data_IF_144324887316
#
_entry.id   IF_144324887316
#
_cell.length_a   1.000
_cell.length_b   1.000
_cell.length_c   1.000
_cell.angle_alpha   90.00
_cell.angle_beta   90.00
_cell.angle_gamma   90.00
#
_symmetry.space_group_name_H-M   'P 1'
#
loop_
_entity.id
_entity.type
_entity.pdbx_description
1 polymer ?
#
# COMPACT_ATOMS: atom_id res chain seq x y z
N UNK A 1 25.20 26.23 28.84
CA UNK A 1 24.43 26.56 27.68
C UNK A 1 24.69 25.65 26.78
N UNK A 2 26.24 25.01 26.52
CA UNK A 2 26.25 23.89 25.36
C UNK A 2 25.29 22.42 25.68
N UNK A 3 25.52 22.19 26.42
CA UNK A 3 25.06 21.47 27.08
C UNK A 3 23.36 20.76 26.75
N UNK A 4 22.43 22.32 26.40
CA UNK A 4 20.87 22.25 26.40
C UNK A 4 21.00 22.00 24.96
N UNK A 5 22.09 22.34 24.17
CA UNK A 5 21.87 22.98 22.58
C UNK A 5 22.63 21.35 22.10
N UNK A 6 23.25 20.60 22.84
CA UNK A 6 23.24 19.07 22.29
C UNK A 6 22.41 18.21 22.18
N UNK A 7 21.46 18.52 23.58
CA UNK A 7 20.20 17.49 23.98
C UNK A 7 19.67 17.78 22.84
N UNK A 8 19.24 19.35 22.81
CA UNK A 8 18.18 19.21 21.49
C UNK A 8 18.68 18.89 19.92
N UNK A 9 19.92 18.86 19.76
CA UNK A 9 20.42 17.78 18.49
C UNK A 9 20.15 16.83 18.66
N UNK A 10 20.27 15.94 19.84
CA UNK A 10 19.86 14.61 19.73
C UNK A 10 18.50 14.29 19.71
N UNK A 11 17.37 15.25 19.74
CA UNK A 11 15.73 14.60 20.21
C UNK A 11 16.04 15.33 18.81
N UNK A 12 16.43 16.08 17.89
CA UNK A 12 16.14 16.11 16.08
C UNK A 12 16.38 15.30 15.58
N UNK A 13 17.48 14.65 16.12
CA UNK A 13 18.08 13.47 15.19
C UNK A 13 17.10 12.24 15.05
N UNK A 14 16.46 12.23 16.55
CA UNK A 14 15.99 10.91 16.71
C UNK A 14 14.93 10.53 15.91
N UNK A 15 13.87 11.67 15.10
CA UNK A 15 13.07 10.91 14.01
C UNK A 15 13.20 11.16 12.84
N UNK A 16 14.55 11.25 12.67
CA UNK A 16 15.34 10.33 11.37
C UNK A 16 15.22 9.36 11.24
N UNK A 17 16.20 8.82 12.75
CA UNK A 17 16.04 7.66 12.74
C UNK A 17 14.96 6.49 12.22
N UNK A 18 13.59 7.06 12.72
CA UNK A 18 12.44 6.18 12.54
C UNK A 18 12.21 6.55 11.29
N UNK A 19 12.36 7.38 10.42
CA UNK A 19 12.04 8.01 9.13
C UNK A 19 12.06 6.73 8.35
N UNK A 20 13.45 5.68 8.28
CA UNK A 20 13.96 4.67 7.24
C UNK A 20 13.11 4.26 6.49
N UNK A 21 12.67 4.23 5.42
CA UNK A 21 11.81 3.51 4.56
C UNK A 21 12.05 2.24 4.51
N UNK A 22 10.72 1.30 4.49
CA UNK A 22 10.68 -0.61 4.37
C UNK A 22 10.94 -0.77 2.90
N UNK A 23 11.86 -1.37 2.46
CA UNK A 23 12.34 -1.56 1.19
C UNK A 23 10.27 -2.17 0.86
N UNK A 24 10.27 -2.01 -0.25
CA UNK A 24 9.13 -2.71 -0.77
C UNK A 24 8.88 -3.01 -2.65
N UNK A 25 8.48 -4.03 -2.67
CA UNK A 25 8.57 -5.04 -4.11
C UNK A 25 7.52 -4.15 -5.17
N UNK A 26 7.42 -3.83 -6.20
CA UNK A 26 6.86 -3.62 -7.37
C UNK A 26 5.57 -5.12 -7.30
N UNK A 27 4.47 -4.98 -7.25
CA UNK A 27 3.45 -6.10 -7.12
C UNK A 27 2.35 -5.76 -8.50
N UNK A 28 2.19 -6.66 -9.09
CA UNK A 28 1.20 -6.51 -10.15
C UNK A 28 -0.68 -7.09 -9.55
N UNK A 29 -1.17 -6.67 -9.86
CA UNK A 29 -2.33 -6.82 -9.40
C UNK A 29 -3.33 -6.87 -10.01
N UNK A 30 -4.30 -7.58 -9.94
CA UNK A 30 -6.02 -7.85 -10.56
C UNK A 30 -6.72 -7.78 -9.61
N UNK A 31 -8.20 -6.04 -9.98
CA UNK A 31 -8.95 -6.74 -9.07
C UNK A 31 -10.10 -7.23 -10.36
N UNK A 32 -10.64 -8.29 -9.49
CA UNK A 32 -11.88 -9.52 -10.32
C UNK A 32 -13.15 -9.09 -9.91
N UNK A 33 -13.72 -8.78 -10.81
CA UNK A 33 -14.88 -8.00 -10.64
C UNK A 33 -16.22 -8.96 -11.38
N UNK A 34 -17.32 -8.93 -10.90
CA UNK A 34 -18.50 -9.94 -11.51
C UNK A 34 -18.96 -9.40 -12.94
N UNK A 35 -19.43 -10.17 -13.24
CA UNK A 35 -19.40 -10.52 -15.14
C UNK A 35 -20.37 -8.84 -15.26
N UNK A 36 -20.00 -7.70 -16.27
CA UNK A 36 -20.84 -7.27 -16.70
C UNK A 36 -20.37 -6.00 -15.61
N UNK A 37 -19.51 -6.27 -14.74
CA UNK A 37 -19.44 -5.03 -14.00
C UNK A 37 -18.14 -4.41 -14.49
N UNK A 38 -18.11 -3.19 -14.09
CA UNK A 38 -16.71 -2.48 -14.28
C UNK A 38 -15.78 -2.53 -13.06
N UNK A 39 -14.47 -2.92 -13.82
CA UNK A 39 -13.11 -2.84 -13.11
C UNK A 39 -12.40 -1.78 -13.02
N UNK A 40 -12.34 -0.67 -14.23
CA UNK A 40 -11.60 0.32 -13.77
C UNK A 40 -11.81 1.59 -12.99
N UNK A 41 -10.84 2.05 -12.50
CA UNK A 41 -10.68 2.92 -11.45
C UNK A 41 -11.34 3.05 -10.13
N UNK A 42 -10.81 1.31 -10.00
CA UNK A 42 -10.86 1.22 -8.54
C UNK A 42 -9.88 1.60 -7.57
N UNK A 43 -10.01 1.97 -6.31
CA UNK A 43 -8.79 2.26 -5.67
C UNK A 43 -8.17 1.67 -4.94
N UNK A 44 -6.59 1.56 -5.02
CA UNK A 44 -5.68 0.45 -4.08
C UNK A 44 -5.02 1.25 -3.54
N UNK A 45 -4.87 1.38 -2.47
CA UNK A 45 -4.31 2.36 -1.19
C UNK A 45 -3.58 1.61 -0.38
N UNK A 46 -2.29 1.66 -0.23
CA UNK A 46 -1.36 0.86 0.61
C UNK A 46 -1.10 2.01 1.52
N UNK A 47 -1.76 1.92 3.24
CA UNK A 47 -1.88 2.80 4.05
C UNK A 47 -0.66 2.41 4.72
N UNK A 48 -0.08 2.03 4.77
CA UNK A 48 1.48 1.86 5.37
C UNK A 48 1.97 2.68 4.74
N UNK A 49 2.10 2.71 3.58
CA UNK A 49 3.48 4.12 2.78
C UNK A 49 2.29 4.94 2.30
N UNK A 50 1.52 5.15 2.44
CA UNK A 50 0.51 6.27 2.18
C UNK A 50 0.70 6.44 0.25
N UNK A 51 0.87 5.60 0.06
CA UNK A 51 0.73 5.30 -1.50
C UNK A 51 -0.06 5.05 -2.34
N UNK A 52 -0.77 4.89 -3.53
CA UNK A 52 -2.44 4.47 -4.03
C UNK A 52 -1.82 4.30 -5.31
N UNK A 53 -3.04 3.64 -5.85
CA UNK A 53 -3.24 3.69 -7.38
C UNK A 53 -4.41 3.50 -7.69
N UNK A 54 -4.77 3.19 -8.96
CA UNK A 54 -6.41 2.88 -9.46
C UNK A 54 -6.30 1.98 -10.40
N UNK A 55 -6.79 1.18 -10.92
CA UNK A 55 -7.34 -0.09 -11.85
C UNK A 55 -7.61 0.87 -13.44
N UNK A 56 -6.72 0.02 -14.39
CA UNK A 56 -7.01 0.04 -15.58
C UNK A 56 -8.77 -0.53 -15.85
N UNK A 57 -8.75 -0.45 -17.66
CA UNK A 57 -10.05 -1.19 -18.14
C UNK A 57 -10.17 -2.40 -17.76
N UNK A 58 -9.05 -3.24 -17.42
CA UNK A 58 -9.13 -4.79 -17.33
C UNK A 58 -9.13 -4.63 -15.71
N UNK A 59 -9.14 -3.97 -15.07
CA UNK A 59 -8.57 -4.36 -13.62
C UNK A 59 -7.36 -4.15 -13.11
N UNK A 60 -6.24 -4.41 -14.09
CA UNK A 60 -4.80 -4.60 -13.73
C UNK A 60 -4.37 -3.24 -12.67
N UNK A 61 -3.63 -3.46 -12.17
CA UNK A 61 -2.66 -1.99 -11.08
C UNK A 61 -1.12 -2.48 -10.68
N UNK A 62 -0.56 -1.59 -10.71
CA UNK A 62 0.98 -1.78 -10.17
C UNK A 62 1.13 -0.98 -8.68
N UNK A 63 1.86 -1.32 -7.69
CA UNK A 63 1.48 -0.57 -6.39
C UNK A 63 3.12 -1.24 -5.55
N UNK A 64 3.49 -0.66 -5.22
CA UNK A 64 4.70 -0.88 -4.20
C UNK A 64 4.46 -1.55 -2.73
N UNK A 65 4.70 -2.78 -2.38
CA UNK A 65 4.22 -3.69 -1.23
C UNK A 65 5.28 -3.89 -0.31
N UNK A 66 4.82 -4.63 0.76
CA UNK A 66 5.75 -5.26 1.91
C UNK A 66 5.22 -5.76 2.74
N UNK A 67 5.56 -7.03 2.60
CA UNK A 67 5.05 -7.71 3.56
C UNK A 67 4.31 -6.83 5.07
N UNK A 68 3.02 -7.27 5.22
CA UNK A 68 1.83 -6.91 6.39
C UNK A 68 1.43 -5.38 6.36
N UNK A 69 1.95 -5.04 5.10
CA UNK A 69 1.57 -3.72 4.71
C UNK A 69 -0.34 -3.93 4.73
N UNK A 70 -0.45 -2.69 5.10
CA UNK A 70 -2.21 -2.48 4.82
C UNK A 70 -2.93 -2.22 3.60
N UNK A 71 -3.69 -2.45 2.80
CA UNK A 71 -4.02 -1.98 1.27
C UNK A 71 -5.40 -2.19 1.19
N UNK A 72 -5.85 -0.52 1.25
CA UNK A 72 -7.65 -0.52 1.51
C UNK A 72 -7.90 -0.69 -0.19
N UNK A 73 -8.92 -1.07 -0.53
CA UNK A 73 -9.81 -1.41 -1.80
C UNK A 73 -11.09 -0.54 -1.56
N UNK A 74 -10.94 0.50 -2.72
CA UNK A 74 -12.17 1.52 -2.57
C UNK A 74 -13.02 1.15 -4.04
N UNK A 75 -14.05 0.84 -4.08
CA UNK A 75 -15.48 1.04 -5.13
C UNK A 75 -16.19 1.17 -4.83
N UNK A 76 -16.94 2.18 -6.44
CA UNK A 76 -18.05 2.79 -5.97
C UNK A 76 -19.25 1.84 -5.20
N UNK A 77 -19.18 0.81 -5.89
CA UNK A 77 -20.61 -0.13 -5.72
C UNK A 77 -20.21 -1.29 -4.39
N UNK A 78 -19.71 -0.79 -3.82
CA UNK A 78 -18.82 -2.07 -2.66
C UNK A 78 -18.38 -1.49 -1.63
N UNK A 79 -18.60 -1.82 -0.42
CA UNK A 79 -17.97 -1.63 0.52
C UNK A 79 -16.51 -1.65 0.80
N UNK A 80 -15.63 -0.89 1.43
CA UNK A 80 -14.49 -0.60 1.77
C UNK A 80 -13.74 -1.53 2.11
N UNK A 81 -12.56 -2.28 2.43
CA UNK A 81 -12.07 -3.08 2.66
C UNK A 81 -10.31 -3.39 2.83
N UNK A 82 -9.94 -4.14 3.96
CA UNK A 82 -8.63 -3.91 4.03
C UNK A 82 -7.75 -5.26 3.89
N UNK A 83 -6.99 -5.42 2.70
CA UNK A 83 -6.22 -6.65 2.90
C UNK A 83 -4.88 -6.40 3.65
N UNK A 84 -4.33 -7.55 4.58
CA UNK A 84 -3.14 -7.35 5.06
C UNK A 84 -2.24 -8.19 3.80
N UNK A 85 -1.11 -7.53 3.19
CA UNK A 85 0.01 -8.34 2.46
C UNK A 85 0.51 -9.73 3.01
N UNK A 86 0.40 -10.61 2.84
CA UNK A 86 1.15 -11.64 2.96
C UNK A 86 2.42 -11.85 2.55
N UNK A 87 3.46 -12.95 2.69
CA UNK A 87 4.49 -13.65 2.25
C UNK A 87 4.67 -14.27 0.72
N UNK A 88 3.66 -14.39 0.83
CA UNK A 88 3.47 -15.04 -0.53
C UNK A 88 2.73 -14.10 -1.78
N UNK A 89 2.39 -12.52 -1.56
CA UNK A 89 2.18 -12.09 -2.55
C UNK A 89 3.65 -11.00 -3.02
N UNK A 90 4.24 -10.90 -1.87
CA UNK A 90 5.94 -10.29 -1.94
C UNK A 90 6.35 -12.00 -3.16
N UNK A 91 6.60 -12.58 -2.58
CA UNK A 91 7.27 -13.68 -3.34
C UNK A 91 7.15 -14.07 -4.74
N UNK A 92 5.49 -13.83 -4.99
CA UNK A 92 5.27 -14.06 -6.09
C UNK A 92 5.19 -12.60 -7.30
N UNK A 93 5.12 -11.88 -6.55
CA UNK A 93 4.83 -10.27 -7.23
C UNK A 93 3.67 -10.34 -7.84
N UNK A 94 2.71 -10.79 -7.09
CA UNK A 94 1.19 -10.99 -8.07
C UNK A 94 0.46 -11.01 -7.26
N UNK A 95 -0.54 -10.13 -6.60
CA UNK A 95 -2.17 -9.74 -5.94
C UNK A 95 -3.18 -9.85 -6.93
N UNK A 96 -4.12 -11.10 -6.30
CA UNK A 96 -5.07 -10.73 -6.98
C UNK A 96 -6.68 -10.50 -5.85
N UNK A 97 -7.41 -9.75 -6.15
CA UNK A 97 -8.58 -9.58 -5.24
C UNK A 97 -9.37 -9.33 -5.98
N UNK A 98 -10.45 -10.14 -5.44
CA UNK A 98 -11.79 -10.54 -6.01
C UNK A 98 -13.24 -9.98 -5.28
N UNK A 99 -13.98 -8.92 -5.88
CA UNK A 99 -14.98 -8.25 -5.22
C UNK A 99 -16.46 -9.11 -5.81
N UNK A 100 -17.14 -9.34 -4.79
CA UNK A 100 -18.41 -10.51 -5.40
C UNK A 100 -20.07 -9.02 -4.57
#
# INVERSE_FOLDING_TARGET
MTKKLLLLLLILAAPALFAQDIDRTKVFGKVHVPQGEDAEGISVYNISSQKGTVTDADGNFEIDLAENDRVQITALQYQSFTVIVDKGVITRKVMNIFLN
#
